data_IF_232904398113
#
_entry.id   IF_232904398113
#
_cell.length_a   1.000
_cell.length_b   1.000
_cell.length_c   1.000
_cell.angle_alpha   90.00
_cell.angle_beta   90.00
_cell.angle_gamma   90.00
#
_symmetry.space_group_name_H-M   'P 1'
#
loop_
_entity.id
_entity.type
_entity.pdbx_description
1 polymer ?
#
# COMPACT_ATOMS: atom_id res chain seq x y z
N UNK A 1 0.18 -21.38 30.50
CA UNK A 1 1.21 -21.11 31.33
C UNK A 1 1.42 -19.39 31.64
N UNK A 2 1.81 -19.02 33.00
CA UNK A 2 1.92 -17.72 33.05
C UNK A 2 3.55 -17.46 32.70
N UNK A 3 3.45 -16.64 31.39
CA UNK A 3 5.02 -16.36 31.13
C UNK A 3 5.40 -15.33 31.72
N UNK A 4 6.13 -14.62 33.15
CA UNK A 4 6.04 -13.65 33.90
C UNK A 4 7.75 -13.60 33.17
N UNK A 5 8.14 -12.13 32.42
CA UNK A 5 9.35 -12.02 32.49
C UNK A 5 9.87 -10.35 33.20
N UNK A 6 10.92 -10.49 34.13
CA UNK A 6 11.69 -9.62 34.52
C UNK A 6 12.42 -8.43 33.75
N UNK A 7 12.92 -8.80 32.44
CA UNK A 7 13.19 -8.20 31.69
C UNK A 7 12.25 -6.99 30.86
N UNK A 8 10.87 -7.27 30.80
CA UNK A 8 9.54 -6.99 30.01
C UNK A 8 9.26 -6.02 31.14
N UNK A 9 9.85 -4.21 31.02
CA UNK A 9 9.63 -3.23 31.99
C UNK A 9 8.44 -2.67 30.97
N UNK A 10 7.43 -1.77 31.21
CA UNK A 10 6.71 -1.16 30.99
C UNK A 10 6.92 -0.12 31.92
N UNK A 11 6.88 1.39 31.22
CA UNK A 11 6.65 2.95 31.84
C UNK A 11 5.99 3.25 31.65
N UNK A 12 4.58 2.73 31.22
CA UNK A 12 3.25 3.14 30.59
C UNK A 12 2.58 2.70 30.69
N UNK A 13 1.19 2.46 30.81
CA UNK A 13 0.16 1.47 31.35
C UNK A 13 -0.50 0.67 29.89
N UNK A 14 -0.15 -0.72 29.90
CA UNK A 14 -0.78 -1.36 28.60
C UNK A 14 -2.30 -2.03 28.99
N UNK A 15 -3.44 -1.55 28.25
CA UNK A 15 -4.86 -2.10 28.17
C UNK A 15 -4.40 -3.52 26.40
N UNK A 16 -5.15 -4.40 27.00
CA UNK A 16 -5.80 -5.23 26.04
C UNK A 16 -6.79 -5.67 25.71
N UNK A 17 -6.80 -4.95 24.83
CA UNK A 17 -8.68 -5.05 24.38
C UNK A 17 -8.83 -6.23 23.26
N UNK A 18 -9.56 -7.42 24.20
CA UNK A 18 -10.15 -8.32 23.23
C UNK A 18 -11.27 -7.81 22.84
N UNK A 19 -11.70 -7.27 21.73
CA UNK A 19 -13.08 -7.15 21.40
C UNK A 19 -13.89 -8.11 20.24
N UNK A 20 -15.21 -8.20 20.11
CA UNK A 20 -15.50 -8.60 19.30
C UNK A 20 -16.36 -7.74 17.88
N UNK A 21 -17.44 -8.61 17.06
CA UNK A 21 -18.11 -8.08 16.72
C UNK A 21 -17.44 -6.84 15.49
N UNK A 22 -16.13 -7.18 15.13
CA UNK A 22 -15.27 -6.07 13.65
C UNK A 22 -16.39 -6.47 12.85
N UNK A 23 -16.47 -8.38 12.32
CA UNK A 23 -17.11 -8.51 11.18
C UNK A 23 -18.13 -7.88 10.91
N UNK A 24 -19.37 -7.45 11.92
CA UNK A 24 -20.61 -6.95 11.79
C UNK A 24 -20.35 -5.20 11.57
N UNK A 25 -19.43 -4.82 11.38
CA UNK A 25 -18.85 -3.78 11.35
C UNK A 25 -18.51 -3.00 12.76
N UNK A 26 -17.31 -3.33 13.60
CA UNK A 26 -16.54 -2.81 14.52
C UNK A 26 -17.63 -2.65 15.84
N UNK A 27 -18.77 -3.05 16.37
CA UNK A 27 -19.86 -2.89 17.10
C UNK A 27 -19.12 -2.35 18.82
N UNK A 28 -18.02 -3.37 19.15
CA UNK A 28 -17.23 -3.44 20.34
C UNK A 28 -16.07 -2.56 20.17
N UNK A 29 -15.11 -2.27 19.14
CA UNK A 29 -14.43 -1.32 19.37
C UNK A 29 -15.58 0.30 19.47
N UNK A 30 -15.91 0.71 18.89
CA UNK A 30 -17.02 1.68 18.97
C UNK A 30 -17.49 2.24 20.14
N UNK A 31 -18.13 0.38 20.75
CA UNK A 31 -18.73 0.55 22.30
C UNK A 31 -17.55 0.91 23.26
N UNK A 32 -16.29 0.43 23.00
CA UNK A 32 -15.08 0.85 24.06
C UNK A 32 -15.06 2.01 24.17
N UNK A 33 -15.19 2.49 22.93
CA UNK A 33 -14.50 4.28 22.65
C UNK A 33 -15.30 5.17 23.28
N UNK A 34 -16.88 4.60 23.11
CA UNK A 34 -17.39 6.02 22.97
C UNK A 34 -18.19 5.53 24.96
N UNK A 35 -18.33 4.23 25.51
CA UNK A 35 -18.90 4.28 26.88
C UNK A 35 -17.88 3.78 27.90
N UNK A 36 -16.67 3.19 27.50
CA UNK A 36 -15.75 2.52 28.13
C UNK A 36 -15.06 3.41 29.33
N UNK A 37 -14.90 3.82 30.62
CA UNK A 37 -14.25 4.59 31.06
C UNK A 37 -12.85 4.97 30.53
N UNK A 38 -11.53 3.80 30.61
CA UNK A 38 -10.23 3.52 29.96
C UNK A 38 -10.59 4.07 28.83
N UNK A 39 -11.03 4.17 28.13
CA UNK A 39 -11.11 4.59 26.71
C UNK A 39 -10.46 6.10 26.81
N UNK A 40 -10.71 7.05 27.86
CA UNK A 40 -10.26 8.50 27.98
C UNK A 40 -9.16 8.11 28.65
N UNK A 41 -8.23 7.22 29.09
CA UNK A 41 -6.87 7.30 29.46
C UNK A 41 -6.20 6.59 27.80
N UNK A 42 -6.62 6.46 26.78
CA UNK A 42 -5.92 5.67 25.59
C UNK A 42 -5.25 6.62 24.92
N UNK A 43 -3.73 6.59 25.14
CA UNK A 43 -3.18 8.14 24.14
C UNK A 43 -2.45 7.28 22.55
N UNK A 44 -2.55 6.08 22.37
CA UNK A 44 -1.80 5.58 21.60
C UNK A 44 -2.54 4.38 21.43
N UNK A 45 -2.83 3.74 20.01
CA UNK A 45 -2.89 2.05 19.95
C UNK A 45 -2.60 1.84 19.12
N UNK A 46 -2.07 0.05 18.92
CA UNK A 46 -1.81 -0.79 18.10
C UNK A 46 -2.63 -1.69 17.72
N UNK A 47 -3.22 -1.56 16.39
CA UNK A 47 -4.12 -2.74 16.00
C UNK A 47 -4.01 -3.52 15.50
N UNK A 48 -3.89 -5.18 15.47
CA UNK A 48 -4.08 -6.51 15.08
C UNK A 48 -4.48 -7.06 14.65
N UNK A 49 -4.50 -7.11 13.00
CA UNK A 49 -5.17 -7.86 12.11
C UNK A 49 -5.00 -8.84 11.17
N UNK A 50 -5.24 -9.70 10.69
CA UNK A 50 -5.33 -10.72 9.64
C UNK A 50 -5.49 -10.90 8.15
N UNK A 51 -5.26 -10.38 7.24
CA UNK A 51 -6.22 -10.49 6.20
C UNK A 51 -5.61 -11.78 5.01
N UNK A 52 -4.70 -12.44 5.92
CA UNK A 52 -4.44 -13.98 5.52
C UNK A 52 -3.82 -14.93 6.53
N UNK A 53 -4.14 -16.15 6.37
CA UNK A 53 -3.25 -16.78 7.28
C UNK A 53 -1.90 -17.00 7.80
N UNK A 54 -1.23 -16.15 6.74
CA UNK A 54 0.39 -16.66 7.03
C UNK A 54 1.16 -15.39 6.58
N UNK A 55 2.41 -15.50 6.40
CA UNK A 55 3.24 -14.54 5.80
C UNK A 55 3.83 -13.71 7.13
N UNK A 56 4.31 -12.29 6.36
CA UNK A 56 5.21 -10.77 7.14
C UNK A 56 4.00 -10.75 7.84
N UNK A 57 4.14 -10.20 8.66
CA UNK A 57 3.21 -9.23 9.65
C UNK A 57 3.88 -7.57 9.04
N UNK A 58 2.48 -6.69 8.21
CA UNK A 58 3.32 -5.68 7.55
C UNK A 58 2.33 -5.01 8.13
N UNK A 59 2.65 -3.23 8.31
CA UNK A 59 2.74 -2.15 8.76
C UNK A 59 1.96 -1.20 7.74
N UNK A 60 0.81 -1.57 7.60
CA UNK A 60 -0.55 -0.68 6.42
C UNK A 60 -0.85 0.39 6.88
N UNK A 61 -1.46 1.05 7.83
CA UNK A 61 -1.60 2.51 8.33
C UNK A 61 -0.87 2.32 9.19
N UNK A 62 -0.64 3.96 9.17
CA UNK A 62 -0.50 4.23 10.35
C UNK A 62 -0.47 6.39 10.84
N UNK A 63 -0.85 6.36 11.44
CA UNK A 63 -0.53 7.80 11.56
C UNK A 63 -0.22 8.24 13.52
N UNK A 64 0.75 7.46 14.00
CA UNK A 64 1.60 7.58 14.82
C UNK A 64 3.06 7.19 14.68
N UNK A 65 3.42 8.78 14.19
CA UNK A 65 4.96 8.90 14.59
C UNK A 65 5.62 7.83 15.37
N UNK A 66 5.03 7.93 16.62
CA UNK A 66 5.84 7.26 17.65
C UNK A 66 5.80 6.13 17.69
N UNK A 67 4.75 5.53 17.25
CA UNK A 67 4.61 3.83 16.90
C UNK A 67 5.55 3.51 15.67
N UNK A 68 5.50 3.92 14.82
CA UNK A 68 6.21 3.65 13.96
C UNK A 68 7.65 4.11 14.15
N UNK A 69 8.37 4.73 14.79
CA UNK A 69 9.22 5.13 14.81
C UNK A 69 9.80 4.05 15.83
N UNK A 70 8.78 3.50 16.74
CA UNK A 70 9.18 2.28 17.90
C UNK A 70 9.52 1.22 17.26
N UNK A 71 8.46 0.72 16.10
CA UNK A 71 8.18 -0.35 14.95
C UNK A 71 9.64 -0.47 14.42
N UNK A 72 9.90 0.59 13.53
CA UNK A 72 11.46 0.74 13.18
C UNK A 72 12.69 0.35 13.80
N UNK A 73 12.00 0.40 15.27
CA UNK A 73 14.00 1.00 15.74
C UNK A 73 13.91 -0.73 16.78
N UNK A 74 12.87 -1.21 16.73
CA UNK A 74 12.99 -2.48 17.88
C UNK A 74 11.91 -4.21 17.21
N UNK A 75 11.63 -3.45 15.95
CA UNK A 75 10.97 -5.14 15.00
C UNK A 75 12.03 -5.79 15.08
N UNK A 76 11.82 -6.94 14.82
CA UNK A 76 13.02 -7.95 14.42
C UNK A 76 12.83 -8.12 13.21
N UNK A 77 11.69 -8.44 12.29
CA UNK A 77 11.59 -8.40 10.83
C UNK A 77 10.37 -7.41 10.15
N UNK A 78 10.99 -5.76 10.07
CA UNK A 78 10.13 -4.61 10.22
C UNK A 78 9.49 -4.62 8.29
N UNK A 79 8.61 -4.23 8.28
CA UNK A 79 7.92 -4.43 6.91
C UNK A 79 6.42 -3.54 6.97
N UNK A 80 6.48 -2.52 5.94
CA UNK A 80 5.48 -1.80 6.14
C UNK A 80 5.80 -1.00 4.67
N UNK A 81 4.34 -0.32 4.17
CA UNK A 81 3.93 -0.05 3.12
C UNK A 81 2.81 0.83 3.25
N UNK A 82 2.93 2.34 2.91
CA UNK A 82 2.41 3.34 3.05
C UNK A 82 1.28 3.39 1.67
N UNK A 83 1.27 2.80 0.73
CA UNK A 83 0.67 2.51 -0.54
C UNK A 83 -0.82 1.86 -0.11
N UNK A 84 -0.78 0.86 0.70
CA UNK A 84 -2.10 0.66 1.36
C UNK A 84 -3.10 1.90 2.12
N UNK A 85 -1.89 2.80 2.97
CA UNK A 85 -2.90 3.74 3.43
C UNK A 85 -3.41 4.46 2.64
N UNK A 86 -2.58 4.71 1.49
CA UNK A 86 -3.23 5.84 -0.02
C UNK A 86 -4.66 4.92 -0.11
N UNK A 87 -4.86 3.81 -0.42
CA UNK A 87 -5.80 2.92 -0.81
C UNK A 87 -6.59 3.09 0.14
N UNK A 88 -6.69 3.14 1.41
CA UNK A 88 -8.05 3.09 2.42
C UNK A 88 -8.53 4.46 2.50
N UNK A 89 -7.56 5.37 2.26
CA UNK A 89 -7.62 7.17 2.65
C UNK A 89 -8.26 7.36 0.72
N UNK A 90 -7.95 6.82 0.17
CA UNK A 90 -8.97 7.17 -0.77
C UNK A 90 -10.05 6.55 -0.79
N UNK A 91 -10.83 5.59 -0.23
CA UNK A 91 -12.02 4.66 -0.29
C UNK A 91 -12.00 3.94 -1.07
N UNK A 92 -10.76 3.50 -1.77
CA UNK A 92 -10.76 2.11 -2.74
C UNK A 92 -11.13 0.79 -1.88
N UNK A 93 -10.16 0.66 -0.82
CA UNK A 93 -10.93 -0.25 -0.09
C UNK A 93 -12.07 -0.80 0.27
N UNK A 94 -12.82 -1.66 -0.15
CA UNK A 94 -14.20 -2.16 0.39
C UNK A 94 -14.52 -2.86 1.65
N UNK A 95 -13.03 -2.49 2.56
CA UNK A 95 -12.96 -3.25 3.80
C UNK A 95 -12.56 -2.27 4.56
N UNK A 96 -12.98 -1.94 6.12
CA UNK A 96 -12.13 -1.38 7.17
C UNK A 96 -11.94 -2.39 8.42
N UNK A 97 -11.34 -2.03 9.80
CA UNK A 97 -10.66 -2.67 10.64
C UNK A 97 -11.03 -1.89 11.91
N UNK A 98 -11.30 -2.41 12.95
CA UNK A 98 -11.47 -1.70 14.32
C UNK A 98 -10.46 -0.12 14.20
N UNK A 99 -9.28 -0.08 13.40
CA UNK A 99 -8.34 0.65 13.28
C UNK A 99 -9.36 2.02 12.98
N UNK A 100 -10.03 2.29 12.05
CA UNK A 100 -10.91 3.07 11.24
C UNK A 100 -11.78 3.95 12.77
N UNK A 101 -11.89 3.44 13.66
CA UNK A 101 -12.91 3.52 15.24
C UNK A 101 -11.45 4.61 15.37
N UNK A 102 -10.81 3.65 15.79
CA UNK A 102 -10.25 4.85 16.82
C UNK A 102 -9.15 5.74 16.50
N UNK A 103 -9.00 5.75 14.92
CA UNK A 103 -8.16 6.59 14.17
C UNK A 103 -9.31 7.32 13.43
N UNK A 104 -8.79 8.97 13.65
CA UNK A 104 -9.86 10.08 13.42
C UNK A 104 -9.75 10.43 11.94
N UNK A 105 -9.00 9.71 11.07
CA UNK A 105 -9.06 9.88 9.54
C UNK A 105 -8.42 9.13 8.22
N UNK A 106 -8.90 7.98 9.08
CA UNK A 106 -7.99 6.49 8.17
C UNK A 106 -9.36 5.82 7.69
N UNK A 107 -10.64 6.42 7.23
CA UNK A 107 -10.78 5.83 5.71
C UNK A 107 -11.44 7.43 4.89
N UNK A 108 -10.33 7.24 3.78
CA UNK A 108 -11.24 7.74 2.47
C UNK A 108 -12.20 8.52 2.42
N UNK A 109 -11.36 9.62 2.08
CA UNK A 109 -11.90 11.00 1.71
C UNK A 109 -13.17 10.51 0.76
N UNK A 110 -14.15 11.10 1.72
CA UNK A 110 -15.28 11.37 1.00
C UNK A 110 -16.17 11.98 1.86
N UNK A 111 -16.42 13.79 2.03
CA UNK A 111 -17.32 14.25 2.36
C UNK A 111 -18.88 14.00 1.24
N UNK A 112 -18.62 12.78 0.71
CA UNK A 112 -19.88 11.59 -0.43
C UNK A 112 -20.44 11.40 0.44
N UNK A 113 -20.24 10.63 1.16
CA UNK A 113 -21.62 9.84 2.26
C UNK A 113 -21.85 11.52 2.79
N UNK A 114 -22.75 12.09 2.66
CA UNK A 114 -23.50 12.87 3.64
C UNK A 114 -23.84 11.74 4.46
N UNK A 115 -23.48 12.59 6.01
CA UNK A 115 -24.28 11.94 7.02
C UNK A 115 -25.94 11.60 7.20
N UNK A 116 -26.54 10.82 7.28
CA UNK A 116 -27.96 11.05 8.22
C UNK A 116 -27.51 11.91 9.50
N UNK A 117 -27.31 12.98 9.37
CA UNK A 117 -26.80 13.74 10.50
C UNK A 117 -25.41 13.89 11.26
N UNK A 118 -25.25 15.49 11.41
CA UNK A 118 -23.96 15.88 11.97
C UNK A 118 -23.01 15.08 13.16
N UNK A 119 -23.31 13.79 13.46
CA UNK A 119 -22.80 13.01 14.95
C UNK A 119 -22.53 12.24 14.54
N UNK A 120 -21.95 11.68 13.01
CA UNK A 120 -20.84 10.63 12.81
C UNK A 120 -19.59 11.10 12.67
N UNK A 121 -18.83 12.10 14.00
CA UNK A 121 -17.67 12.12 14.34
C UNK A 121 -16.84 10.92 14.18
N UNK A 122 -16.43 10.07 13.70
CA UNK A 122 -15.61 8.54 14.04
C UNK A 122 -15.35 8.62 14.98
N UNK A 123 -15.24 8.07 16.09
CA UNK A 123 -15.29 8.48 17.58
C UNK A 123 -14.06 8.45 18.66
N UNK A 124 -12.65 8.32 17.70
CA UNK A 124 -11.39 8.55 18.12
C UNK A 124 -10.68 9.57 17.53
N UNK A 125 -9.32 10.05 18.08
CA UNK A 125 -8.69 10.89 16.99
C UNK A 125 -7.36 10.29 17.86
N UNK A 126 -7.12 9.06 18.28
CA UNK A 126 -5.97 8.48 19.14
C UNK A 126 -5.06 8.18 17.51
N UNK A 127 -3.69 8.82 17.93
CA UNK A 127 -2.87 8.00 16.79
C UNK A 127 -2.24 6.71 17.42
N UNK A 128 -2.15 5.79 15.96
CA UNK A 128 -2.20 4.54 16.02
C UNK A 128 -1.30 3.84 14.70
N UNK A 129 -1.26 2.68 15.04
CA UNK A 129 -0.84 1.92 13.90
C UNK A 129 -1.66 -0.14 13.77
N UNK A 130 -1.69 0.24 12.40
CA UNK A 130 -2.52 -0.88 11.65
C UNK A 130 -1.54 -1.79 11.35
N UNK A 131 -1.45 -2.96 11.20
CA UNK A 131 -0.01 -3.91 11.17
C UNK A 131 -0.96 -5.75 11.64
N UNK A 132 -1.46 -6.28 9.81
CA UNK A 132 -1.65 -7.39 9.54
C UNK A 132 -0.54 -8.58 9.07
N UNK A 133 -1.01 -9.90 9.14
CA UNK A 133 -0.75 -10.78 8.02
C UNK A 133 -1.26 -10.73 6.43
N UNK A 134 -0.58 -10.89 5.56
CA UNK A 134 -1.04 -10.83 4.12
C UNK A 134 -0.96 -12.00 3.06
N UNK A 135 -0.45 -12.98 3.47
CA UNK A 135 -0.63 -14.26 2.83
C UNK A 135 -1.81 -15.08 3.15
N UNK A 136 -2.16 -15.81 1.41
CA UNK A 136 -3.17 -16.73 1.24
C UNK A 136 -4.69 -15.69 2.14
N UNK A 137 -5.22 -15.10 1.39
CA UNK A 137 -5.93 -14.35 0.79
C UNK A 137 -7.42 -15.02 0.53
N UNK A 138 -6.71 -16.56 0.11
CA UNK A 138 -7.68 -17.05 -0.72
C UNK A 138 -8.59 -17.69 0.89
N UNK A 139 -8.01 -18.09 2.14
CA UNK A 139 -9.09 -18.86 2.92
C UNK A 139 -9.46 -17.52 4.09
N UNK A 140 -8.86 -16.77 4.01
CA UNK A 140 -9.93 -15.12 4.27
C UNK A 140 -11.36 -14.87 4.23
N UNK A 141 -12.33 -14.90 5.12
CA UNK A 141 -13.86 -14.90 4.86
C UNK A 141 -13.57 -15.74 4.32
N UNK A 142 -13.30 -17.39 4.46
CA UNK A 142 -13.94 -18.76 3.80
C UNK A 142 -13.86 -19.60 5.07
N UNK A 143 -14.52 -20.65 4.74
CA UNK A 143 -14.50 -22.13 5.85
C UNK A 143 -13.05 -22.66 5.85
N UNK A 144 -12.01 -22.08 4.60
CA UNK A 144 -10.75 -22.98 4.48
C UNK A 144 -9.58 -21.92 5.77
N UNK A 145 -10.20 -21.04 6.52
CA UNK A 145 -9.47 -20.26 7.33
C UNK A 145 -9.50 -21.24 8.91
N UNK A 146 -8.72 -21.98 8.73
CA UNK A 146 -8.03 -22.86 9.32
C UNK A 146 -6.72 -22.86 10.14
N UNK A 147 -6.68 -22.92 11.49
CA UNK A 147 -5.25 -22.68 11.94
C UNK A 147 -3.83 -23.70 11.77
N UNK A 148 -4.49 -24.98 11.03
CA UNK A 148 -3.35 -25.51 10.12
C UNK A 148 -2.91 -25.20 9.10
N UNK A 149 -3.53 -23.94 8.69
CA UNK A 149 -2.89 -23.24 7.42
C UNK A 149 -1.93 -21.92 7.64
N UNK A 150 -1.63 -21.92 9.14
CA UNK A 150 -0.61 -21.05 9.88
C UNK A 150 0.56 -21.51 10.05
N UNK A 151 1.62 -21.73 9.04
CA UNK A 151 2.95 -22.14 9.50
C UNK A 151 3.56 -22.29 10.63
N UNK A 152 4.48 -22.73 11.26
CA UNK A 152 5.16 -22.55 12.84
C UNK A 152 5.62 -20.99 12.72
N UNK A 153 5.84 -21.02 14.43
CA UNK A 153 6.55 -19.35 13.83
C UNK A 153 5.77 -18.28 13.14
N UNK A 154 4.51 -18.39 13.01
CA UNK A 154 3.86 -17.30 11.90
C UNK A 154 3.96 -16.23 13.04
N UNK A 155 2.90 -17.01 14.12
CA UNK A 155 2.33 -16.06 15.28
C UNK A 155 3.40 -15.47 16.21
N UNK A 156 4.64 -16.28 16.40
CA UNK A 156 5.49 -15.82 17.50
C UNK A 156 6.13 -14.56 16.45
N UNK A 157 6.61 -14.53 15.36
CA UNK A 157 7.13 -13.47 14.32
C UNK A 157 5.81 -12.50 14.55
N UNK A 158 4.80 -12.22 14.35
CA UNK A 158 3.74 -11.39 14.64
C UNK A 158 4.12 -11.00 16.22
N UNK A 159 4.29 -11.78 17.04
CA UNK A 159 4.04 -10.95 18.24
C UNK A 159 4.97 -10.62 18.68
N UNK A 160 6.67 -11.49 18.10
CA UNK A 160 7.76 -10.55 18.30
C UNK A 160 7.98 -9.73 18.16
N UNK A 161 7.35 -9.22 17.25
CA UNK A 161 7.30 -7.49 16.00
C UNK A 161 6.28 -6.94 17.15
N UNK A 162 4.71 -6.96 17.31
CA UNK A 162 4.11 -6.53 18.25
C UNK A 162 4.60 -5.72 19.82
N UNK A 163 4.81 -7.25 20.43
CA UNK A 163 5.75 -7.05 21.54
C UNK A 163 6.49 -6.00 21.53
N UNK A 164 8.00 -6.08 20.43
CA UNK A 164 8.77 -4.77 20.38
C UNK A 164 8.78 -3.60 20.27
N UNK A 165 7.18 -3.43 19.36
CA UNK A 165 6.57 -2.07 19.15
C UNK A 165 6.02 -1.61 20.72
N UNK A 166 5.55 -2.35 21.58
CA UNK A 166 4.67 -1.60 22.55
C UNK A 166 5.66 -1.89 23.82
N UNK A 167 6.79 -2.41 24.27
CA UNK A 167 8.28 -2.29 24.78
C UNK A 167 9.02 -1.12 24.27
N UNK A 168 8.83 -1.09 23.15
CA UNK A 168 9.77 0.19 22.76
C UNK A 168 9.40 1.60 22.70
N UNK A 169 7.96 1.67 22.50
CA UNK A 169 6.79 2.97 22.86
C UNK A 169 6.51 3.46 23.69
N UNK A 170 6.28 2.50 24.41
CA UNK A 170 6.28 2.78 26.49
C UNK A 170 7.34 3.31 26.79
N UNK A 171 9.23 2.79 26.43
CA UNK A 171 10.11 3.48 26.75
C UNK A 171 10.24 5.06 26.27
N UNK A 172 9.69 5.36 25.19
CA UNK A 172 9.83 6.78 24.78
C UNK A 172 9.03 7.62 24.98
N UNK A 173 7.84 6.99 25.02
CA UNK A 173 6.83 7.63 26.36
C UNK A 173 7.26 8.19 27.68
N UNK A 174 7.20 6.98 28.23
CA UNK A 174 8.61 7.73 29.63
C UNK A 174 9.68 8.51 29.54
N UNK A 175 10.39 8.51 28.36
CA UNK A 175 11.47 9.33 28.17
C UNK A 175 10.70 10.85 27.85
N UNK A 176 10.17 10.67 27.11
CA UNK A 176 9.54 12.30 27.02
C UNK A 176 8.80 12.73 27.85
N UNK A 177 8.45 11.95 28.96
CA UNK A 177 7.32 12.70 30.55
C UNK A 177 8.08 13.65 31.08
N UNK A 178 10.18 13.02 30.98
CA UNK A 178 11.25 13.26 31.92
C UNK A 178 11.62 14.51 31.46
N UNK A 179 10.77 15.58 30.49
CA UNK A 179 11.52 16.57 29.99
C UNK A 179 12.34 16.51 28.55
N UNK A 180 12.76 15.28 28.29
CA UNK A 180 12.54 15.34 26.94
C UNK A 180 11.84 15.93 25.69
N UNK A 181 12.14 16.69 24.68
CA UNK A 181 11.24 17.27 23.63
C UNK A 181 11.73 16.34 22.75
N UNK A 182 11.24 15.65 22.72
CA UNK A 182 10.89 14.61 21.03
C UNK A 182 9.39 15.29 20.92
N UNK A 183 9.44 16.03 20.28
CA UNK A 183 8.13 16.14 19.46
C UNK A 183 7.55 14.96 19.28
N UNK A 184 6.57 14.56 19.88
CA UNK A 184 5.24 13.78 19.67
C UNK A 184 4.63 14.56 18.60
N UNK A 185 5.03 14.09 17.60
CA UNK A 185 4.17 15.20 16.52
C UNK A 185 2.91 14.08 16.09
N UNK A 186 1.55 15.08 16.09
CA UNK A 186 0.43 14.49 15.57
C UNK A 186 1.50 14.36 14.12
N UNK A 187 0.84 12.75 13.74
CA UNK A 187 2.33 11.88 13.05
C UNK A 187 1.47 11.64 12.30
N UNK A 188 0.89 11.78 10.85
CA UNK A 188 0.78 11.27 9.54
C UNK A 188 1.22 11.72 8.25
N UNK A 189 2.58 12.44 8.77
CA UNK A 189 3.09 12.98 7.71
C UNK A 189 4.97 12.45 6.94
N UNK A 190 4.64 10.89 7.86
CA UNK A 190 5.60 9.75 6.95
C UNK A 190 5.47 9.20 5.53
N UNK A 191 6.16 9.08 4.67
CA UNK A 191 6.25 8.29 3.71
C UNK A 191 7.37 6.72 4.26
N UNK A 192 6.84 6.11 4.14
CA UNK A 192 7.03 4.99 4.34
C UNK A 192 7.06 3.54 3.68
N UNK A 193 8.15 2.88 3.92
CA UNK A 193 7.87 1.12 2.60
C UNK A 193 9.53 0.44 2.69
N UNK A 194 8.80 -1.23 2.81
CA UNK A 194 10.28 -2.04 2.78
C UNK A 194 10.89 -2.08 1.51
N UNK A 195 11.97 -2.38 1.40
CA UNK A 195 12.57 -2.45 0.14
C UNK A 195 12.40 -4.00 0.34
N UNK A 196 12.17 -4.88 -0.36
CA UNK A 196 11.88 -6.16 -1.08
C UNK A 196 12.39 -7.06 0.34
N UNK A 197 11.26 -6.46 1.85
CA UNK A 197 11.27 -7.14 2.95
C UNK A 197 13.00 -6.98 3.69
N UNK A 198 13.86 -6.08 3.25
CA UNK A 198 15.14 -6.33 3.68
C UNK A 198 15.23 -5.38 4.83
N UNK A 199 14.85 -3.77 4.34
CA UNK A 199 14.49 -2.73 5.72
C UNK A 199 13.30 -1.71 5.07
N UNK A 200 13.11 -1.17 5.84
CA UNK A 200 12.00 -0.22 5.54
C UNK A 200 12.97 0.84 5.84
N UNK A 201 12.66 1.89 5.08
CA UNK A 201 12.71 3.61 4.87
C UNK A 201 11.80 4.01 5.10
N UNK A 202 11.64 4.86 5.99
CA UNK A 202 10.68 6.23 6.78
C UNK A 202 11.29 7.53 6.23
N UNK A 203 10.86 8.08 6.27
CA UNK A 203 11.37 9.94 6.11
C UNK A 203 10.03 10.54 5.93
N UNK A 204 9.65 12.60 6.23
CA UNK A 204 8.85 13.27 6.33
C UNK A 204 8.38 13.34 4.58
N UNK A 205 7.46 13.93 4.84
CA UNK A 205 6.68 14.26 3.70
C UNK A 205 7.19 15.30 2.91
N UNK A 206 7.72 16.57 3.95
CA UNK A 206 8.21 17.18 3.11
C UNK A 206 9.32 16.63 2.48
N UNK A 207 10.33 16.24 2.50
CA UNK A 207 11.30 15.46 1.96
C UNK A 207 10.83 14.73 0.61
N UNK A 208 9.36 14.10 0.66
CA UNK A 208 9.02 13.38 -0.69
C UNK A 208 8.69 14.48 -1.80
N UNK A 209 8.27 15.19 -1.18
CA UNK A 209 7.66 16.42 -2.20
C UNK A 209 9.17 17.09 -2.37
N UNK A 210 10.31 17.07 -1.78
CA UNK A 210 11.49 17.65 -2.64
C UNK A 210 12.19 16.81 -3.52
N UNK A 211 12.13 15.31 -3.23
CA UNK A 211 12.40 14.43 -4.07
C UNK A 211 11.90 14.11 -5.26
N UNK A 212 10.51 14.53 -5.29
CA UNK A 212 9.59 14.59 -6.41
C UNK A 212 9.32 15.80 -7.39
N UNK A 213 9.32 16.69 -6.88
CA UNK A 213 8.71 18.22 -7.39
C UNK A 213 10.22 18.68 -8.41
N UNK A 214 11.34 18.44 -7.51
CA UNK A 214 12.42 19.04 -7.76
C UNK A 214 12.99 18.66 -9.27
N UNK A 215 13.21 17.41 -9.07
CA UNK A 215 13.82 16.27 -10.33
C UNK A 215 12.45 16.69 -11.44
N UNK A 216 11.03 16.74 -11.02
CA UNK A 216 10.07 17.16 -12.16
C UNK A 216 10.45 18.79 -12.39
N UNK A 217 10.81 19.72 -11.75
CA UNK A 217 10.71 21.23 -12.15
C UNK A 217 12.25 21.19 -12.99
N UNK A 218 13.26 20.64 -12.57
CA UNK A 218 14.88 20.42 -13.45
C UNK A 218 14.25 19.87 -14.59
N UNK A 219 13.63 18.80 -14.94
CA UNK A 219 12.92 18.02 -16.02
C UNK A 219 12.51 19.04 -17.29
N UNK A 220 11.63 20.08 -16.43
CA UNK A 220 10.39 20.33 -17.45
C UNK A 220 11.00 21.90 -17.71
N UNK A 221 11.80 22.42 -16.92
CA UNK A 221 12.94 23.59 -17.07
C UNK A 221 13.53 23.27 -18.57
N UNK A 222 14.56 22.28 -17.94
CA UNK A 222 15.70 21.40 -19.19
C UNK A 222 14.86 21.32 -20.84
N UNK A 223 13.40 20.90 -20.84
CA UNK A 223 12.77 20.40 -21.88
C UNK A 223 12.40 21.26 -22.76
N UNK A 224 11.73 22.40 -21.62
CA UNK A 224 11.69 24.03 -22.05
C UNK A 224 12.89 24.93 -22.52
N UNK A 225 13.70 24.68 -22.13
CA UNK A 225 14.85 25.33 -22.83
C UNK A 225 15.46 24.69 -23.59
N UNK A 226 15.38 23.59 -24.06
CA UNK A 226 15.67 23.51 -25.52
C UNK A 226 15.35 23.11 -26.64
N UNK A 227 13.78 23.46 -26.67
CA UNK A 227 12.41 23.60 -26.92
C UNK A 227 12.89 25.27 -27.39
N UNK A 228 13.08 26.41 -26.70
CA UNK A 228 13.01 27.44 -26.86
C UNK A 228 14.25 27.35 -28.03
N UNK A 229 15.28 27.09 -27.72
CA UNK A 229 16.78 26.99 -28.35
C UNK A 229 16.54 25.76 -29.84
N UNK A 230 15.57 25.59 -30.33
CA UNK A 230 15.42 24.65 -31.20
C UNK A 230 15.79 23.42 -31.53
N UNK A 231 16.13 22.95 -30.66
CA UNK A 231 16.55 21.86 -30.02
C UNK A 231 15.76 20.06 -29.95
N UNK A 232 15.30 19.72 -31.18
CA UNK A 232 14.44 18.04 -31.06
C UNK A 232 14.40 17.56 -29.47
N UNK A 233 13.34 17.86 -28.73
CA UNK A 233 13.39 16.65 -27.17
C UNK A 233 12.53 15.64 -27.63
N UNK A 234 13.67 14.22 -28.12
CA UNK A 234 12.78 13.14 -28.12
C UNK A 234 11.94 12.61 -26.70
N UNK A 235 12.62 13.52 -25.52
CA UNK A 235 12.14 13.17 -24.29
C UNK A 235 10.83 13.45 -24.01
N UNK A 236 9.50 13.86 -24.76
CA UNK A 236 8.42 13.79 -24.38
C UNK A 236 7.79 12.93 -25.33
N UNK A 237 7.85 12.55 -26.15
CA UNK A 237 7.74 10.87 -27.29
C UNK A 237 8.08 9.72 -26.26
N UNK A 238 9.26 9.90 -25.86
CA UNK A 238 9.56 8.97 -24.66
C UNK A 238 9.27 8.83 -23.68
N UNK A 239 8.93 9.76 -22.88
CA UNK A 239 7.58 9.70 -21.32
C UNK A 239 6.33 9.40 -21.92
N UNK A 240 5.52 10.14 -22.82
CA UNK A 240 4.71 9.72 -23.14
C UNK A 240 4.35 8.01 -23.71
N UNK A 241 5.55 7.68 -24.29
CA UNK A 241 5.62 6.27 -24.39
C UNK A 241 5.59 5.08 -23.33
N UNK A 242 6.50 5.75 -22.34
CA UNK A 242 6.60 4.71 -21.10
C UNK A 242 5.63 5.27 -20.17
N UNK A 243 4.72 5.84 -20.28
CA UNK A 243 4.12 6.18 -19.21
C UNK A 243 2.67 5.41 -19.76
N UNK A 244 2.21 5.84 -21.31
CA UNK A 244 1.24 4.49 -22.10
C UNK A 244 1.49 2.64 -21.87
N UNK A 245 3.12 2.64 -21.61
CA UNK A 245 3.85 1.49 -21.12
C UNK A 245 3.28 0.97 -20.07
N UNK A 246 3.33 1.81 -19.04
CA UNK A 246 2.80 1.45 -16.90
C UNK A 246 1.68 1.39 -17.91
N UNK A 247 0.54 1.81 -17.84
CA UNK A 247 -1.05 1.68 -18.18
C UNK A 247 -1.40 0.25 -19.39
N UNK A 248 -0.42 0.18 -20.02
CA UNK A 248 -0.64 -0.42 -20.86
C UNK A 248 -0.48 -2.08 -19.85
N UNK A 249 0.19 -1.99 -19.43
CA UNK A 249 1.11 -3.06 -18.15
C UNK A 249 -0.25 -3.80 -17.23
N UNK A 250 -0.87 -2.23 -17.06
CA UNK A 250 -2.04 -2.86 -15.89
C UNK A 250 -3.74 -3.21 -16.03
N UNK A 251 -3.24 -2.41 -17.35
CA UNK A 251 -4.56 -2.75 -18.14
C UNK A 251 -4.82 -4.16 -19.09
N UNK A 252 -4.05 -4.33 -19.49
CA UNK A 252 -3.80 -5.60 -20.35
C UNK A 252 -4.37 -6.70 -19.28
N UNK A 253 -3.47 -6.90 -18.44
CA UNK A 253 -4.03 -7.95 -17.30
C UNK A 253 -5.39 -8.09 -17.11
N UNK A 254 -6.12 -6.80 -16.34
CA UNK A 254 -6.83 -6.46 -16.49
C UNK A 254 -8.42 -7.38 -17.22
N UNK A 255 -7.86 -6.60 -18.00
CA UNK A 255 -9.19 -6.84 -19.59
C UNK A 255 -8.72 -8.44 -20.09
N UNK A 256 -7.91 -9.12 -20.03
CA UNK A 256 -7.37 -10.55 -20.31
C UNK A 256 -8.37 -10.88 -19.17
N UNK A 257 -8.30 -10.73 -18.03
CA UNK A 257 -8.88 -11.17 -16.73
C UNK A 257 -10.76 -10.78 -16.77
N UNK A 258 -11.76 -10.03 -17.44
CA UNK A 258 -12.30 -9.80 -17.91
C UNK A 258 -12.85 -10.72 -19.06
N UNK A 259 -12.20 -11.28 -19.82
CA UNK A 259 -12.41 -12.22 -21.02
C UNK A 259 -12.48 -13.53 -20.38
N UNK A 260 -11.09 -13.89 -19.36
CA UNK A 260 -11.55 -15.83 -18.79
C UNK A 260 -13.00 -15.57 -17.93
N UNK A 261 -14.13 -13.93 -17.85
CA UNK A 261 -15.24 -14.47 -17.33
C UNK A 261 -16.51 -14.93 -18.58
N UNK A 262 -16.17 -15.23 -19.70
CA UNK A 262 -16.49 -15.40 -20.78
C UNK A 262 -16.14 -17.20 -20.68
N UNK A 263 -15.64 -18.14 -20.32
CA UNK A 263 -14.86 -19.10 -19.96
C UNK A 263 -16.65 -20.02 -19.33
N UNK A 264 -16.60 -21.30 -19.61
CA UNK A 264 -17.20 -21.99 -18.73
C UNK A 264 -17.07 -22.37 -17.31
N UNK A 265 -15.76 -22.37 -16.80
CA UNK A 265 -15.22 -22.13 -15.54
C UNK A 265 -14.90 -20.52 -15.26
N UNK A 266 -15.84 -19.58 -15.15
CA UNK A 266 -15.21 -18.22 -14.60
C UNK A 266 -14.17 -18.53 -13.34
N UNK A 267 -13.61 -17.56 -13.01
CA UNK A 267 -12.09 -17.71 -11.84
C UNK A 267 -11.53 -19.44 -11.74
N UNK A 268 -11.27 -20.07 -12.68
CA UNK A 268 -10.64 -21.33 -12.60
C UNK A 268 -9.16 -21.27 -11.69
N UNK A 269 -8.43 -20.08 -12.02
CA UNK A 269 -7.35 -19.41 -11.23
C UNK A 269 -7.56 -18.88 -9.88
N UNK A 270 -8.50 -18.84 -9.68
CA UNK A 270 -9.06 -18.22 -8.23
C UNK A 270 -8.81 -19.88 -6.98
N UNK A 271 -7.61 -19.66 -6.53
CA UNK A 271 -6.99 -20.78 -5.51
C UNK A 271 -5.90 -21.53 -5.68
N UNK A 272 -5.34 -20.67 -7.37
CA UNK A 272 -4.24 -21.13 -7.98
C UNK A 272 -3.08 -20.48 -8.38
N UNK A 273 -2.09 -19.56 -7.37
CA UNK A 273 -1.87 -18.36 -8.05
C UNK A 273 -0.73 -18.50 -9.11
N UNK A 274 -0.21 -19.51 -9.34
CA UNK A 274 0.75 -20.26 -10.53
C UNK A 274 -0.25 -19.94 -11.58
N UNK A 275 -1.34 -20.43 -12.11
CA UNK A 275 -2.14 -20.08 -12.83
C UNK A 275 -2.64 -18.48 -13.19
N UNK A 276 -3.04 -17.81 -11.90
CA UNK A 276 -2.77 -16.76 -11.93
C UNK A 276 -1.85 -15.47 -12.70
N UNK A 277 -0.50 -16.40 -12.48
CA UNK A 277 0.74 -15.71 -13.20
C UNK A 277 1.26 -15.85 -14.14
N UNK A 278 0.66 -17.07 -14.55
CA UNK A 278 0.68 -17.24 -16.39
C UNK A 278 -0.11 -16.87 -16.77
N UNK A 279 -1.39 -16.17 -16.00
CA UNK A 279 -2.25 -15.37 -17.36
C UNK A 279 -1.92 -14.09 -16.95
N UNK A 280 -1.56 -13.02 -16.00
CA UNK A 280 -1.70 -11.86 -15.30
C UNK A 280 -0.35 -11.45 -15.98
N UNK A 281 1.18 -12.04 -15.85
CA UNK A 281 2.42 -11.92 -16.14
C UNK A 281 2.80 -11.42 -17.79
N UNK A 282 2.59 -12.63 -18.10
CA UNK A 282 2.91 -12.65 -20.05
C UNK A 282 1.63 -11.71 -20.50
N UNK A 283 0.36 -11.27 -20.21
CA UNK A 283 -0.22 -10.16 -20.85
C UNK A 283 -0.13 -8.58 -20.35
N UNK A 284 0.18 -8.54 -18.69
CA UNK A 284 1.18 -7.54 -18.50
C UNK A 284 2.61 -6.78 -19.54
N UNK A 285 3.08 -8.05 -19.21
CA UNK A 285 4.37 -7.64 -20.93
C UNK A 285 4.04 -7.34 -22.06
N UNK A 286 2.91 -8.03 -22.34
CA UNK A 286 2.79 -7.68 -23.75
C UNK A 286 2.10 -5.95 -24.10
N UNK A 287 1.32 -5.63 -22.78
CA UNK A 287 0.69 -4.57 -22.88
C UNK A 287 1.91 -3.66 -22.59
N UNK A 288 3.07 -3.77 -21.94
CA UNK A 288 3.91 -2.83 -21.79
C UNK A 288 4.83 -2.67 -22.83
N UNK A 289 4.85 -3.62 -23.86
CA UNK A 289 5.35 -3.37 -25.23
C UNK A 289 5.33 -2.69 -26.24
N UNK A 290 3.22 -3.05 -26.26
CA UNK A 290 2.41 -2.55 -27.14
C UNK A 290 2.82 -0.97 -27.38
N UNK A 291 3.12 0.08 -26.47
CA UNK A 291 3.08 1.49 -27.20
C UNK A 291 4.99 1.64 -27.93
N UNK A 292 5.67 0.63 -27.24
CA UNK A 292 7.11 0.76 -28.32
C UNK A 292 7.00 0.20 -29.58
N UNK A 293 5.97 -0.77 -29.77
CA UNK A 293 5.98 -1.06 -31.15
C UNK A 293 5.07 -0.35 -32.02
N UNK A 294 4.08 0.46 -31.68
CA UNK A 294 3.10 1.48 -32.32
C UNK A 294 4.27 2.69 -32.52
N UNK A 295 5.07 3.26 -31.55
CA UNK A 295 6.06 4.12 -31.99
C UNK A 295 7.09 4.04 -32.77
N UNK A 296 7.49 2.70 -32.77
CA UNK A 296 8.80 1.92 -34.37
C UNK A 296 7.77 2.36 -35.66
N UNK A 297 6.53 1.32 -35.39
CA UNK A 297 5.88 1.47 -36.72
C UNK A 297 5.92 3.20 -37.28
N UNK A 298 4.65 3.73 -36.39
CA UNK A 298 4.98 5.39 -36.46
C UNK A 298 5.74 5.61 -36.97
N UNK A 299 7.05 5.77 -36.53
CA UNK A 299 8.62 6.27 -36.92
C UNK A 299 8.89 5.91 -38.14
N UNK A 300 8.49 4.63 -38.52
CA UNK A 300 9.47 3.78 -39.86
C UNK A 300 7.94 4.37 -40.69
N UNK A 301 7.02 4.32 -40.61
CA UNK A 301 5.81 4.98 -41.46
C UNK A 301 6.21 6.21 -42.10
N UNK A 302 6.43 7.45 -40.78
CA UNK A 302 7.06 8.60 -41.33
C UNK A 302 8.03 8.96 -41.97
N UNK A 303 9.31 8.29 -41.83
CA UNK A 303 10.53 7.86 -42.74
C UNK A 303 9.82 7.43 -43.72
N UNK A 304 9.23 6.45 -44.74
CA UNK A 304 9.03 5.92 -45.55
C UNK A 304 8.41 7.14 -46.32
N UNK A 305 7.07 7.85 -45.75
CA UNK A 305 6.51 8.88 -46.50
C UNK A 305 7.65 9.84 -46.58
N UNK A 306 8.34 10.49 -45.91
CA UNK A 306 9.18 11.77 -46.00
C UNK A 306 10.76 11.23 -46.93
N UNK A 307 10.64 9.76 -47.30
CA UNK A 307 11.55 8.98 -48.80
C UNK A 307 10.59 8.82 -49.76
N UNK A 308 9.80 9.23 -49.56
CA UNK A 308 8.85 8.78 -51.04
C UNK A 308 8.89 7.09 -51.24
N UNK A 309 9.26 5.94 -49.95
CA UNK A 309 9.32 4.95 -50.35
C UNK A 309 7.63 3.99 -50.38
N UNK A 310 6.66 3.90 -51.09
CA UNK A 310 6.02 3.31 -51.49
C UNK A 310 6.43 1.69 -50.81
N UNK A 311 7.16 0.81 -51.65
CA UNK A 311 7.38 -0.20 -51.08
C UNK A 311 8.09 -0.73 -49.73
N UNK A 312 8.34 0.28 -48.66
CA UNK A 312 9.05 0.39 -47.27
C UNK A 312 7.53 0.54 -46.78
N UNK A 313 6.61 1.83 -47.25
CA UNK A 313 5.13 2.12 -46.42
C UNK A 313 4.40 1.03 -46.94
N UNK A 314 4.09 0.60 -47.59
CA UNK A 314 3.07 -0.78 -48.00
C UNK A 314 3.56 -2.13 -47.31
N UNK A 315 5.06 -2.12 -47.29
CA UNK A 315 4.93 -3.54 -46.03
C UNK A 315 4.87 -3.39 -44.69
N UNK A 316 4.80 -1.94 -44.09
CA UNK A 316 4.50 -1.62 -42.78
C UNK A 316 3.14 -1.66 -43.06
N UNK A 317 2.12 -1.11 -43.78
CA UNK A 317 0.42 -1.39 -43.36
C UNK A 317 -0.06 -2.92 -43.80
N UNK A 318 0.93 -3.83 -44.58
CA UNK A 318 0.27 -5.03 -44.52
C UNK A 318 0.78 -5.93 -43.93
N UNK A 319 1.82 -5.19 -43.08
CA UNK A 319 2.21 -6.45 -41.86
C UNK A 319 3.52 -7.36 -42.26
N UNK A 320 4.14 -7.09 -43.25
CA UNK A 320 4.87 -7.90 -43.67
C UNK A 320 6.63 -7.64 -42.95
N UNK A 321 6.24 -6.27 -42.49
CA UNK A 321 7.71 -5.88 -41.61
C UNK A 321 8.19 -6.66 -40.30
N UNK A 322 7.50 -7.71 -40.27
CA UNK A 322 7.51 -8.66 -38.59
C UNK A 322 7.63 -10.40 -39.02
N UNK A 323 8.15 -10.17 -39.90
CA UNK A 323 8.41 -11.37 -40.52
C UNK A 323 9.48 -11.68 -41.94
N UNK A 324 10.97 -11.41 -41.22
CA UNK A 324 11.81 -12.62 -42.41
C UNK A 324 12.71 -12.44 -41.26
#
# INVERSE_FOLDING_TARGET
>A
AIVSSDSARLETSAIFLLNGGEETYMNAAHGFLTQHPWAEDVTQFVNIESTGSYGPDVVFRSNSDLLLNAYLKAAKSPRANVVFQDIFDLGIMPAETDYAVFAHESAGGAKSRPSVGADTARYGDLPGIDIATMFDSRSYHTALDESKRMPDGCAQNFGDNVMAIVLKASQMMGASDDGGKEEAGAGGSLVYFDVLGVFVIAYPFWVARIVHCVPLALTTALVAAMKIGGVEVPVLEGATTFLLSCVGSMLSPVAFFGLTGLLVQPMAWYGRPYIAAMILVPTSIAGSFMPYVFTWTRQKALQAVASADAPALQNLLVGDSLGS
#
